data_IF_222952789600
#
_entry.id   IF_222952789600
#
_cell.length_a   1.000
_cell.length_b   1.000
_cell.length_c   1.000
_cell.angle_alpha   90.00
_cell.angle_beta   90.00
_cell.angle_gamma   90.00
#
_symmetry.space_group_name_H-M   'P 1'
#
loop_
_entity.id
_entity.type
_entity.pdbx_description
1 polymer ?
#
# COMPACT_ATOMS: atom_id res chain seq x y z
N UNK A 1 -15.45 -12.70 1.10
CA UNK A 1 -14.11 -11.88 1.56
C UNK A 1 -14.14 -10.72 2.28
N UNK A 2 -13.38 -10.96 3.40
CA UNK A 2 -13.60 -9.75 4.44
C UNK A 2 -12.58 -8.79 3.67
N UNK A 3 -12.31 -7.26 3.76
CA UNK A 3 -11.94 -6.01 3.49
C UNK A 3 -11.84 -5.15 4.24
N UNK A 4 -10.87 -4.75 4.41
CA UNK A 4 -10.33 -3.81 5.43
C UNK A 4 -9.49 -2.38 5.01
N UNK A 5 -9.22 -1.01 5.26
CA UNK A 5 -7.87 -0.86 5.24
C UNK A 5 -7.49 -0.44 6.72
N UNK A 6 -6.60 -1.14 6.97
CA UNK A 6 -5.60 -1.51 8.28
C UNK A 6 -5.27 -0.54 9.39
N UNK A 7 -5.11 -0.62 10.47
CA UNK A 7 -4.92 0.30 11.61
C UNK A 7 -3.91 1.48 10.97
N UNK A 8 -4.73 2.67 11.56
CA UNK A 8 -3.70 3.63 11.48
C UNK A 8 -4.06 4.23 10.02
N UNK A 9 -4.99 4.07 9.01
CA UNK A 9 -4.96 4.33 8.30
C UNK A 9 -6.24 4.44 7.95
N UNK A 10 -6.96 5.56 7.22
CA UNK A 10 -8.26 6.38 6.84
C UNK A 10 -8.43 6.42 5.15
N UNK A 11 -7.40 5.69 4.61
CA UNK A 11 -7.89 5.84 3.45
C UNK A 11 -8.58 5.15 2.30
N UNK A 12 -10.04 4.93 2.12
CA UNK A 12 -10.39 3.94 1.35
C UNK A 12 -11.27 3.87 -0.12
N UNK A 13 -10.60 5.10 -0.38
CA UNK A 13 -11.17 5.33 -2.01
C UNK A 13 -10.83 3.81 -2.71
N UNK A 14 -9.82 3.12 -2.75
CA UNK A 14 -9.29 2.71 -3.64
C UNK A 14 -9.93 1.07 -3.11
N UNK A 15 -9.92 0.70 -1.53
CA UNK A 15 -10.83 -0.46 -0.57
C UNK A 15 -11.93 -0.21 -1.67
N UNK A 16 -13.02 0.90 -1.52
CA UNK A 16 -14.32 0.85 -2.04
C UNK A 16 -14.76 0.30 -3.68
N UNK A 17 -13.79 1.08 -4.39
CA UNK A 17 -13.81 0.63 -5.57
C UNK A 17 -13.63 -0.77 -6.14
N UNK A 18 -12.63 -1.59 -5.10
CA UNK A 18 -12.42 -2.77 -4.98
C UNK A 18 -13.78 -3.77 -4.67
N UNK A 19 -14.57 -2.99 -3.93
CA UNK A 19 -15.47 -3.72 -3.18
C UNK A 19 -16.30 -4.01 -4.20
N UNK A 20 -16.87 -2.85 -4.36
CA UNK A 20 -17.70 -2.24 -5.79
C UNK A 20 -17.56 -3.30 -6.82
N UNK A 21 -16.55 -3.42 -7.18
CA UNK A 21 -15.80 -4.24 -8.11
C UNK A 21 -15.94 -5.89 -8.25
N UNK A 22 -15.33 -6.66 -7.06
CA UNK A 22 -15.91 -7.98 -6.49
C UNK A 22 -17.54 -8.04 -6.00
N UNK A 23 -17.75 -7.47 -5.83
CA UNK A 23 -19.65 -7.49 -5.93
C UNK A 23 -20.16 -7.78 -7.39
N UNK A 24 -20.00 -7.00 -7.87
CA UNK A 24 -20.26 -7.02 -9.50
C UNK A 24 -19.67 -8.16 -10.02
N UNK A 25 -18.69 -9.25 -9.80
CA UNK A 25 -18.41 -10.08 -9.76
C UNK A 25 -19.25 -11.56 -9.18
N UNK A 26 -20.09 -11.52 -8.24
CA UNK A 26 -20.68 -12.09 -7.57
C UNK A 26 -20.31 -12.76 -6.20
N UNK A 27 -18.80 -12.06 -5.88
CA UNK A 27 -18.47 -11.94 -4.48
C UNK A 27 -19.26 -11.58 -3.44
N UNK A 28 -19.47 -12.04 -2.78
CA UNK A 28 -19.71 -11.05 -1.24
C UNK A 28 -18.43 -10.95 -0.54
N UNK A 29 -18.69 -9.62 -0.35
CA UNK A 29 -17.90 -8.65 0.34
C UNK A 29 -18.46 -8.23 1.71
N UNK A 30 -16.97 -8.34 2.70
CA UNK A 30 -17.42 -7.60 4.45
C UNK A 30 -16.48 -6.45 4.29
N UNK A 31 -17.47 -5.46 4.33
CA UNK A 31 -16.03 -4.52 4.17
C UNK A 31 -16.40 -3.90 5.55
N UNK A 32 -15.20 -3.79 6.20
CA UNK A 32 -14.97 -3.91 7.84
C UNK A 32 -13.93 -2.21 7.94
N UNK A 33 -14.79 -0.83 7.20
CA UNK A 33 -14.23 0.12 6.88
C UNK A 33 -12.62 0.10 6.96
N UNK A 34 -12.72 1.68 8.01
CA UNK A 34 -11.02 1.94 7.78
C UNK A 34 -10.66 2.20 9.44
N UNK A 35 -9.02 1.93 9.72
CA UNK A 35 -8.22 1.92 11.19
C UNK A 35 -8.53 0.58 11.75
N UNK A 36 -8.78 -0.18 10.79
CA UNK A 36 -9.35 -1.63 11.41
C UNK A 36 -7.85 -2.40 12.07
N UNK A 37 -8.31 -2.74 13.57
CA UNK A 37 -7.44 -3.53 14.17
C UNK A 37 -7.32 -4.68 13.70
N UNK A 38 -6.12 -5.57 13.63
CA UNK A 38 -5.40 -6.72 13.24
C UNK A 38 -6.60 -7.97 13.98
N UNK A 39 -7.08 -8.23 15.42
CA UNK A 39 -7.84 -9.19 15.54
C UNK A 39 -9.42 -8.87 15.05
N UNK A 40 -9.95 -7.74 15.01
CA UNK A 40 -11.43 -7.88 14.15
C UNK A 40 -11.27 -8.05 13.14
N UNK A 41 -9.99 -7.80 11.97
CA UNK A 41 -10.18 -8.02 10.91
C UNK A 41 -10.14 -9.85 11.03
N UNK A 42 -9.19 -10.41 11.47
CA UNK A 42 -9.33 -11.84 12.00
C UNK A 42 -10.01 -12.41 12.06
N UNK A 43 -10.69 -12.00 13.66
CA UNK A 43 -11.89 -12.48 14.34
C UNK A 43 -13.40 -12.69 13.17
N UNK A 44 -13.24 -11.15 12.84
CA UNK A 44 -14.34 -11.77 11.30
C UNK A 44 -14.31 -12.30 10.49
N UNK A 45 -12.92 -12.63 9.77
CA UNK A 45 -12.97 -13.75 8.46
C UNK A 45 -13.12 -15.08 9.58
N UNK A 46 -12.76 -15.24 10.93
CA UNK A 46 -13.21 -16.73 11.18
C UNK A 46 -14.69 -16.65 11.67
N UNK A 47 -15.58 -15.90 11.71
CA UNK A 47 -16.77 -16.09 12.35
C UNK A 47 -17.65 -15.66 10.83
N UNK A 48 -17.56 -15.17 10.23
CA UNK A 48 -17.98 -15.31 8.98
C UNK A 48 -17.52 -15.94 7.70
N UNK A 49 -16.35 -17.22 7.99
CA UNK A 49 -16.18 -18.38 7.43
C UNK A 49 -14.93 -17.68 5.74
N UNK A 50 -14.69 -16.48 5.76
CA UNK A 50 -13.83 -15.66 4.39
C UNK A 50 -13.09 -16.64 4.08
N UNK A 51 -13.53 -16.45 2.73
CA UNK A 51 -12.41 -17.50 2.07
C UNK A 51 -11.19 -17.09 1.71
N UNK A 52 -11.57 -15.41 1.34
CA UNK A 52 -10.58 -14.59 1.13
C UNK A 52 -10.46 -13.10 1.88
N UNK A 53 -9.06 -12.56 2.13
CA UNK A 53 -8.81 -11.55 2.84
C UNK A 53 -8.34 -10.50 2.27
N UNK A 54 -8.76 -9.11 2.09
CA UNK A 54 -8.18 -8.31 1.78
C UNK A 54 -7.58 -6.94 2.44
N UNK A 55 -6.47 -6.78 2.48
CA UNK A 55 -5.48 -5.64 3.39
C UNK A 55 -5.54 -4.65 2.11
N UNK A 56 -5.80 -3.06 2.59
CA UNK A 56 -5.63 -2.15 2.19
C UNK A 56 -4.61 -0.66 2.97
N UNK A 57 -3.72 -0.40 2.60
CA UNK A 57 -2.79 0.72 2.62
C UNK A 57 -2.30 1.87 1.58
N UNK A 58 -2.29 3.03 2.56
CA UNK A 58 -2.20 4.02 1.24
C UNK A 58 -1.07 5.08 2.12
N UNK A 59 -0.42 5.02 3.37
CA UNK A 59 0.53 5.51 3.89
C UNK A 59 2.02 4.68 4.39
N UNK A 60 2.81 4.88 4.40
CA UNK A 60 4.11 3.59 5.08
C UNK A 60 3.87 3.54 6.09
N UNK A 61 3.39 3.70 7.62
CA UNK A 61 2.78 3.21 8.46
C UNK A 61 2.13 1.46 8.42
N UNK A 62 1.35 1.77 7.03
CA UNK A 62 0.39 0.74 6.69
C UNK A 62 0.84 -0.29 6.93
N UNK A 63 2.06 -0.36 5.82
CA UNK A 63 3.12 -1.64 6.13
C UNK A 63 3.26 -2.50 6.86
N UNK A 64 3.63 -1.96 7.61
CA UNK A 64 4.29 -2.33 9.21
C UNK A 64 3.04 -2.91 10.13
N UNK A 65 1.43 -2.70 9.78
CA UNK A 65 0.34 -3.33 10.29
C UNK A 65 0.04 -4.59 9.44
N UNK A 66 0.02 -3.88 8.38
CA UNK A 66 -0.13 -5.52 7.09
C UNK A 66 0.83 -6.85 7.49
N UNK A 67 2.51 -6.30 7.76
CA UNK A 67 3.41 -7.42 8.36
C UNK A 67 3.45 -8.00 9.70
N UNK A 68 2.46 -6.94 10.29
CA UNK A 68 1.97 -7.84 11.68
C UNK A 68 0.72 -8.27 11.83
N UNK A 69 -0.11 -8.25 10.90
CA UNK A 69 -1.31 -9.05 10.44
C UNK A 69 -1.31 -10.49 9.88
N UNK A 70 -0.05 -10.38 9.13
CA UNK A 70 0.49 -11.60 8.15
C UNK A 70 0.85 -12.34 9.81
N UNK A 71 1.89 -11.58 10.42
CA UNK A 71 2.20 -12.77 11.56
C UNK A 71 1.32 -13.10 12.73
N UNK A 72 0.43 -12.72 12.76
CA UNK A 72 -0.49 -13.60 13.82
C UNK A 72 -1.60 -14.25 13.15
N UNK A 73 -1.69 -13.82 11.52
CA UNK A 73 -2.63 -15.33 10.96
C UNK A 73 -1.20 -16.30 10.63
N UNK A 74 -0.77 -16.01 10.52
CA UNK A 74 0.84 -17.61 10.75
C UNK A 74 0.87 -17.58 12.37
N UNK A 75 0.70 -17.25 13.26
CA UNK A 75 0.50 -17.52 14.59
C UNK A 75 -0.43 -18.50 15.08
N UNK A 76 -1.68 -18.14 14.26
CA UNK A 76 -3.27 -18.81 14.86
C UNK A 76 -2.93 -19.89 13.55
N UNK A 77 -2.48 -20.07 12.86
CA UNK A 77 -2.15 -21.11 11.70
C UNK A 77 -3.54 -21.17 10.65
N UNK A 78 -4.08 -19.78 10.57
CA UNK A 78 -5.14 -19.54 9.65
C UNK A 78 -4.50 -20.00 8.51
N UNK A 79 -5.29 -20.56 7.30
CA UNK A 79 -5.03 -20.99 5.94
C UNK A 79 -5.44 -19.97 4.54
N UNK A 80 -6.24 -19.00 5.33
CA UNK A 80 -7.14 -18.00 4.50
C UNK A 80 -5.81 -17.11 3.38
N UNK A 81 -6.20 -17.50 2.19
CA UNK A 81 -5.46 -16.07 1.26
C UNK A 81 -5.74 -14.66 1.92
N UNK A 82 -4.56 -13.79 1.71
CA UNK A 82 -4.39 -12.65 1.73
C UNK A 82 -3.90 -11.99 0.60
N UNK A 83 -4.93 -10.82 0.09
CA UNK A 83 -4.67 -10.19 -0.93
C UNK A 83 -4.21 -8.67 -0.30
N UNK A 84 -3.02 -7.97 -0.10
CA UNK A 84 -2.83 -7.06 -0.41
C UNK A 84 -2.85 -5.77 -1.87
N UNK A 85 -3.05 -4.71 -1.34
CA UNK A 85 -3.09 -4.07 -1.98
C UNK A 85 -3.88 -2.17 -1.49
N UNK A 86 -3.18 -1.12 -2.21
CA UNK A 86 -3.33 0.40 -2.20
C UNK A 86 -1.48 1.05 -2.25
N UNK A 87 -1.68 1.94 -2.45
CA UNK A 87 -0.93 3.33 -2.94
C UNK A 87 0.87 3.40 -2.53
N UNK A 88 1.30 2.37 -1.07
CA UNK A 88 2.33 2.19 -0.75
C UNK A 88 2.85 0.91 -0.69
N UNK A 89 1.58 0.23 -1.13
CA UNK A 89 2.38 -1.70 -1.33
C UNK A 89 2.80 -1.86 -2.71
N UNK A 90 3.53 -2.67 -2.79
CA UNK A 90 4.30 -2.97 -3.89
C UNK A 90 4.73 -4.61 -4.45
N UNK A 91 5.22 -4.94 -5.34
CA UNK A 91 5.21 -6.54 -5.65
C UNK A 91 6.03 -6.68 -4.36
N UNK A 92 7.79 -5.99 -5.11
CA UNK A 92 8.87 -6.14 -3.81
C UNK A 92 8.78 -5.76 -2.64
N UNK A 93 7.75 -4.60 -2.12
CA UNK A 93 7.75 -4.51 -0.71
C UNK A 93 7.09 -6.62 0.21
N UNK A 94 5.97 -6.93 -0.70
CA UNK A 94 5.17 -7.86 -0.49
C UNK A 94 6.01 -9.01 -0.52
N UNK A 95 7.09 -9.40 -1.73
CA UNK A 95 8.09 -10.02 -1.64
C UNK A 95 8.43 -10.33 -0.75
N UNK A 96 9.02 -9.07 -0.24
CA UNK A 96 10.72 -8.89 0.49
C UNK A 96 10.50 -9.09 2.24
N UNK A 97 9.07 -8.60 2.73
CA UNK A 97 8.63 -7.90 3.77
C UNK A 97 7.37 -8.69 4.31
N UNK A 98 6.12 -9.07 3.68
CA UNK A 98 4.78 -9.72 3.88
C UNK A 98 4.89 -11.44 3.61
N UNK A 99 5.54 -11.96 2.31
CA UNK A 99 5.35 -13.12 1.99
C UNK A 99 6.02 -13.85 3.31
N UNK A 100 7.22 -13.43 3.40
CA UNK A 100 8.16 -14.36 4.82
C UNK A 100 7.51 -14.84 5.85
N UNK A 101 6.28 -13.92 6.12
CA UNK A 101 5.59 -14.02 7.74
C UNK A 101 4.43 -14.90 7.86
N UNK A 102 4.18 -15.47 6.45
CA UNK A 102 3.11 -16.04 6.47
C UNK A 102 3.14 -17.04 5.42
N UNK A 103 2.53 -18.65 6.31
CA UNK A 103 2.75 -19.71 5.38
C UNK A 103 2.18 -20.39 3.70
N UNK A 104 0.90 -19.02 3.64
CA UNK A 104 -0.50 -19.68 3.23
C UNK A 104 -0.30 -18.49 2.28
N UNK A 105 -0.77 -18.72 1.11
CA UNK A 105 -0.90 -17.47 0.00
C UNK A 105 -0.94 -16.09 0.36
N UNK A 106 0.12 -15.22 0.06
CA UNK A 106 -0.21 -13.79 0.19
C UNK A 106 -0.05 -13.50 -1.54
N UNK A 107 -0.76 -12.23 -2.05
CA UNK A 107 -0.81 -11.99 -3.34
C UNK A 107 -1.33 -10.61 -3.32
N UNK A 108 -0.10 -9.53 -3.71
CA UNK A 108 -0.07 -8.27 -4.11
C UNK A 108 -1.60 -8.06 -5.56
N UNK A 109 -1.72 -7.11 -5.37
CA UNK A 109 -2.41 -6.83 -6.46
C UNK A 109 -2.87 -5.13 -6.63
N UNK A 110 -2.35 -4.63 -7.92
CA UNK A 110 -2.15 -3.48 -8.22
C UNK A 110 -3.37 -2.75 -8.37
N UNK A 111 -4.61 -3.51 -8.80
CA UNK A 111 -5.59 -2.81 -9.24
C UNK A 111 -6.73 -3.05 -9.01
N UNK A 112 -7.90 -2.96 -8.83
CA UNK A 112 -9.36 -3.89 -9.10
C UNK A 112 -9.65 -4.12 -10.27
N UNK A 113 -9.25 -4.12 -11.19
CA UNK A 113 -9.58 -5.31 -11.87
C UNK A 113 -8.81 -6.30 -12.12
N UNK A 114 -7.49 -6.38 -11.71
CA UNK A 114 -6.91 -7.57 -11.41
C UNK A 114 -7.10 -8.47 -9.80
N UNK A 115 -7.60 -7.89 -9.28
CA UNK A 115 -8.22 -8.38 -7.83
C UNK A 115 -9.02 -9.16 -8.36
N UNK A 116 -9.82 -8.96 -8.86
CA UNK A 116 -10.98 -9.92 -9.57
C UNK A 116 -10.56 -11.20 -9.88
N UNK A 117 -9.99 -11.17 -11.02
CA UNK A 117 -8.87 -12.12 -11.62
C UNK A 117 -8.08 -13.48 -10.49
N UNK A 118 -7.34 -12.32 -10.05
CA UNK A 118 -7.05 -13.13 -8.67
C UNK A 118 -7.56 -14.10 -7.89
N UNK A 119 -8.60 -13.14 -7.41
CA UNK A 119 -9.95 -13.89 -5.63
C UNK A 119 -11.07 -15.14 -6.88
N UNK A 120 -10.70 -15.07 -8.16
CA UNK A 120 -11.25 -15.97 -9.17
C UNK A 120 -10.43 -17.08 -9.22
N UNK A 121 -9.11 -17.22 -9.04
CA UNK A 121 -8.19 -17.79 -9.37
C UNK A 121 -8.04 -18.87 -8.11
N UNK A 122 -7.65 -17.68 -7.46
CA UNK A 122 -7.57 -18.20 -5.57
C UNK A 122 -9.07 -19.42 -4.88
N UNK A 123 -9.80 -19.38 -5.83
CA UNK A 123 -10.95 -19.88 -5.78
C UNK A 123 -10.94 -21.22 -6.00
N UNK A 124 -10.75 -21.22 -7.12
CA UNK A 124 -10.77 -22.69 -7.62
C UNK A 124 -9.65 -23.19 -7.15
N UNK A 125 -9.49 -24.41 -6.63
CA UNK A 125 -8.59 -25.72 -6.14
C UNK A 125 -7.25 -26.06 -6.79
N UNK A 126 -7.86 -26.10 -8.06
CA UNK A 126 -6.59 -26.73 -9.19
C UNK A 126 -5.88 -25.94 -9.89
N UNK A 127 -6.53 -24.58 -9.47
CA UNK A 127 -5.54 -22.96 -10.44
C UNK A 127 -4.92 -22.62 -8.71
N UNK A 128 -5.43 -23.03 -8.06
CA UNK A 128 -4.72 -21.66 -6.49
C UNK A 128 -3.40 -22.59 -6.72
N UNK A 129 -3.42 -24.03 -6.46
CA UNK A 129 -2.17 -24.53 -6.79
C UNK A 129 -0.67 -24.05 -7.31
N UNK A 130 -1.08 -23.91 -8.65
CA UNK A 130 -0.71 -23.64 -9.70
C UNK A 130 -0.32 -22.12 -9.87
N UNK A 131 -1.50 -21.55 -9.70
CA UNK A 131 -0.97 -19.76 -9.57
C UNK A 131 -0.11 -19.60 -8.47
N UNK A 132 -0.10 -20.32 -7.69
CA UNK A 132 0.69 -20.10 -5.69
C UNK A 132 2.40 -20.60 -6.46
N UNK A 133 2.11 -21.40 -6.61
CA UNK A 133 3.52 -21.58 -6.61
C UNK A 133 4.37 -21.27 -7.83
N UNK A 134 3.77 -20.34 -8.77
CA UNK A 134 4.51 -19.40 -9.94
C UNK A 134 4.44 -18.18 -9.25
N UNK A 135 3.49 -17.88 -7.92
CA UNK A 135 4.18 -16.39 -7.55
C UNK A 135 4.90 -16.63 -6.25
N UNK A 136 5.04 -17.24 -6.16
CA UNK A 136 6.27 -18.10 -5.12
C UNK A 136 7.51 -18.18 -5.79
N UNK A 137 7.66 -18.66 -6.77
CA UNK A 137 8.63 -18.59 -7.33
C UNK A 137 9.29 -17.32 -8.29
N UNK A 138 8.32 -16.36 -8.48
CA UNK A 138 8.74 -14.96 -8.65
C UNK A 138 8.72 -13.84 -7.43
N UNK A 139 8.12 -14.40 -6.27
CA UNK A 139 8.92 -13.57 -5.02
C UNK A 139 10.11 -14.06 -4.31
N UNK A 140 10.29 -15.16 -4.28
CA UNK A 140 11.83 -15.94 -4.07
C UNK A 140 12.68 -14.94 -5.20
N UNK A 141 12.47 -14.80 -6.28
CA UNK A 141 13.24 -14.28 -7.52
C UNK A 141 13.76 -12.82 -6.99
N UNK A 142 12.35 -12.15 -6.54
CA UNK A 142 13.03 -11.12 -6.34
C UNK A 142 13.91 -10.98 -4.86
N UNK A 143 13.13 -11.41 -3.88
CA UNK A 143 14.04 -11.46 -2.91
C UNK A 143 15.62 -11.67 -3.03
N UNK A 144 16.16 -12.80 -4.00
CA UNK A 144 17.26 -12.98 -4.47
C UNK A 144 17.87 -11.79 -5.00
N UNK A 145 17.47 -10.98 -6.24
CA UNK A 145 17.58 -10.02 -6.81
C UNK A 145 17.97 -9.19 -5.74
N UNK A 146 16.99 -8.82 -4.67
CA UNK A 146 17.05 -8.04 -3.68
C UNK A 146 18.58 -8.10 -2.83
N UNK A 147 18.65 -9.54 -2.60
CA UNK A 147 19.91 -9.72 -1.33
C UNK A 147 21.39 -9.41 -2.55
N UNK A 148 21.52 -9.41 -3.81
CA UNK A 148 22.65 -9.59 -4.64
C UNK A 148 22.76 -7.71 -4.98
N UNK A 149 21.75 -7.18 -4.81
CA UNK A 149 21.65 -5.64 -5.38
C UNK A 149 22.60 -4.68 -4.67
N UNK A 150 24.02 -4.44 -5.04
CA UNK A 150 24.44 -3.37 -4.72
C UNK A 150 23.53 -1.99 -4.48
N UNK A 151 24.10 -1.14 -3.75
CA UNK A 151 23.34 0.57 -2.97
C UNK A 151 24.01 1.27 -4.73
N UNK A 152 23.48 1.94 -5.04
CA UNK A 152 23.66 2.43 -6.06
C UNK A 152 24.45 3.44 -6.31
N UNK A 153 24.78 4.33 -4.66
CA UNK A 153 25.56 5.20 -4.65
C UNK A 153 26.43 4.38 -3.21
N UNK A 154 27.39 5.11 -3.01
CA UNK A 154 28.39 4.92 -1.78
C UNK A 154 27.64 6.00 -0.93
N UNK A 155 27.17 5.44 -0.12
CA UNK A 155 26.16 6.25 1.52
C UNK A 155 27.74 7.21 1.81
N UNK A 156 27.13 8.30 2.28
CA UNK A 156 28.23 9.45 3.23
C UNK A 156 27.92 8.88 3.94
N UNK A 157 29.39 8.87 5.15
CA UNK A 157 28.73 9.25 6.79
C UNK A 157 28.08 10.17 7.11
N UNK A 158 27.51 9.75 8.65
CA UNK A 158 26.74 10.79 8.27
C UNK A 158 27.52 12.19 9.07
N UNK A 159 28.65 12.36 9.74
CA UNK A 159 29.42 13.42 9.31
C UNK A 159 29.54 14.33 8.27
N UNK A 160 30.07 13.35 7.17
CA UNK A 160 30.03 14.01 5.78
C UNK A 160 29.03 15.00 5.32
N UNK A 161 27.65 13.72 5.19
CA UNK A 161 26.54 14.42 5.00
C UNK A 161 26.23 15.49 5.85
N UNK A 162 26.56 15.81 6.84
CA UNK A 162 26.25 17.27 7.61
C UNK A 162 27.05 18.56 7.57
N UNK A 163 28.46 18.07 6.82
CA UNK A 163 29.42 18.58 6.19
C UNK A 163 29.09 19.44 5.29
N UNK A 164 28.28 18.35 4.59
CA UNK A 164 28.01 18.93 3.16
C UNK A 164 26.65 19.32 2.78
N UNK A 165 26.06 20.12 4.09
CA UNK A 165 24.10 20.90 4.54
C UNK A 165 24.68 21.63 3.64
N UNK A 166 23.58 21.94 3.42
CA UNK A 166 22.95 23.47 2.58
C UNK A 166 23.73 24.61 3.56
N UNK A 167 24.21 25.31 3.41
CA UNK A 167 24.77 26.42 4.13
C UNK A 167 23.98 27.67 3.82
N UNK A 168 22.96 27.71 3.93
CA UNK A 168 22.02 29.11 3.82
C UNK A 168 21.76 30.09 4.94
N UNK A 169 23.54 30.18 5.56
CA UNK A 169 23.34 31.09 6.51
C UNK A 169 24.99 31.96 6.42
N UNK A 170 25.89 31.61 5.41
CA UNK A 170 27.02 32.30 5.19
C UNK A 170 26.71 32.87 3.63
N UNK A 171 27.55 33.37 3.21
CA UNK A 171 27.96 33.75 2.24
C UNK A 171 27.30 34.72 1.56
N UNK A 172 26.87 34.48 0.16
CA UNK A 172 25.09 35.35 -0.45
C UNK A 172 24.09 35.42 -0.15
N UNK A 173 23.87 34.57 1.50
CA UNK A 173 22.39 34.23 2.03
C UNK A 173 22.59 35.27 3.22
N UNK A 174 23.69 35.70 4.04
CA UNK A 174 23.61 36.74 5.08
C UNK A 174 22.98 37.80 5.15
N UNK A 175 22.96 37.96 4.05
CA UNK A 175 22.04 39.76 3.51
C UNK A 175 20.81 39.49 3.25
N UNK A 176 20.22 38.38 3.07
CA UNK A 176 18.83 37.28 2.62
C UNK A 176 17.82 38.21 4.02
N UNK A 177 16.85 38.96 3.50
CA UNK A 177 16.05 39.75 4.75
C UNK A 177 15.20 38.48 4.38
N UNK A 178 15.02 37.44 5.62
CA UNK A 178 13.03 36.79 5.64
C UNK A 178 12.06 37.85 5.41
N UNK A 179 11.39 37.37 4.58
CA UNK A 179 10.25 38.20 4.40
C UNK A 179 9.43 38.28 5.27
N UNK A 180 8.88 39.47 6.16
CA UNK A 180 8.16 39.20 7.44
C UNK A 180 7.25 38.40 6.81
N UNK A 181 6.04 37.82 7.28
CA UNK A 181 5.04 37.33 6.76
C UNK A 181 3.57 37.99 7.82
N UNK A 182 3.18 38.60 6.86
CA UNK A 182 1.91 39.44 7.19
C UNK A 182 0.66 39.36 7.25
N UNK A 183 0.54 37.90 7.19
CA UNK A 183 -0.80 37.08 7.35
C UNK A 183 -0.56 36.45 8.49
N UNK A 184 -1.94 35.60 8.60
CA UNK A 184 -2.55 34.76 9.98
C UNK A 184 -1.77 33.35 9.70
N UNK A 185 -1.69 32.95 11.25
CA UNK A 185 -0.86 31.75 10.84
C UNK A 185 -1.85 30.41 10.40
N UNK A 186 -3.52 30.55 10.68
CA UNK A 186 -4.18 29.92 10.37
C UNK A 186 -5.09 30.40 9.78
N UNK A 187 -5.54 29.56 8.15
CA UNK A 187 -6.38 29.89 7.45
C UNK A 187 -7.69 29.49 6.81
N UNK A 188 -8.66 29.38 7.10
CA UNK A 188 -9.45 28.73 6.36
C UNK A 188 -10.07 29.44 5.23
N UNK A 189 -10.44 28.13 3.94
CA UNK A 189 -10.32 28.72 2.66
C UNK A 189 -12.32 28.23 2.16
N UNK A 190 -13.56 28.65 2.08
CA UNK A 190 -15.01 28.19 1.48
C UNK A 190 -14.35 27.46 0.25
N UNK A 191 -15.47 26.22 0.41
CA UNK A 191 -14.92 24.88 -0.99
C UNK A 191 -15.28 26.05 -2.35
N UNK A 192 -16.43 27.23 -2.59
CA UNK A 192 -16.93 27.59 -4.05
C UNK A 192 -15.22 28.60 -4.08
N UNK A 193 -14.20 28.78 -3.50
CA UNK A 193 -13.16 29.34 -3.41
C UNK A 193 -12.26 28.63 -4.68
N UNK A 194 -11.97 26.88 -4.23
CA UNK A 194 -11.14 26.07 -4.41
C UNK A 194 -11.27 25.86 -5.84
N UNK A 195 -12.29 25.90 -6.50
CA UNK A 195 -12.59 25.23 -8.19
C UNK A 195 -11.08 26.01 -9.03
N UNK A 196 -10.84 26.83 -9.22
CA UNK A 196 -9.70 27.63 -9.73
C UNK A 196 -8.67 26.80 -9.47
N UNK A 197 -8.33 26.06 -8.37
CA UNK A 197 -7.27 25.22 -7.61
C UNK A 197 -7.54 23.69 -7.79
N UNK A 198 -8.42 23.39 -8.74
CA UNK A 198 -8.59 21.96 -8.01
C UNK A 198 -8.13 21.35 -9.72
N UNK A 199 -7.00 20.77 -9.52
CA UNK A 199 -6.41 19.48 -10.60
C UNK A 199 -6.52 18.40 -10.74
N UNK A 200 -7.59 18.08 -11.97
CA UNK A 200 -8.28 17.42 -12.34
C UNK A 200 -7.46 16.39 -12.81
N UNK A 201 -6.38 16.70 -13.12
CA UNK A 201 -5.25 15.71 -14.03
C UNK A 201 -4.69 14.47 -13.27
N UNK A 202 -5.30 14.62 -12.01
CA UNK A 202 -4.78 13.75 -10.97
C UNK A 202 -4.99 11.85 -10.95
N UNK A 203 -5.28 11.72 -12.26
CA UNK A 203 -5.17 10.97 -13.21
C UNK A 203 -4.56 10.13 -14.50
N UNK A 204 -4.73 11.67 -15.26
CA UNK A 204 -3.83 11.24 -16.30
C UNK A 204 -2.64 12.24 -16.73
N UNK A 205 -1.64 11.60 -16.38
CA UNK A 205 -0.34 12.05 -17.30
C UNK A 205 0.14 10.93 -17.63
N UNK A 206 -0.05 10.84 -19.27
CA UNK A 206 0.23 10.17 -20.57
C UNK A 206 -0.53 9.84 -21.61
N UNK A 207 -0.45 10.38 -22.91
CA UNK A 207 -1.46 10.32 -23.90
C UNK A 207 -1.72 11.68 -24.09
N UNK A 208 -0.93 12.98 -24.38
CA UNK A 208 -0.84 13.98 -25.41
C UNK A 208 0.96 14.02 -25.61
N UNK A 209 1.19 13.09 -26.23
CA UNK A 209 2.47 13.75 -27.29
C UNK A 209 1.80 13.95 -28.71
N UNK A 210 1.87 15.13 -29.13
CA UNK A 210 1.38 15.66 -30.47
C UNK A 210 2.38 15.70 -31.20
N UNK A 211 1.64 15.74 -32.66
CA UNK A 211 2.09 16.20 -33.94
C UNK A 211 3.45 15.31 -34.48
#
# INVERSE_FOLDING_TARGET
MVIATVKGDVHDIGKNIVSVVLQCNNFEVIDLGVMVPADVIIETAIREKADLIGLSGLITPSLDEMEYFLGEMNRLKLDIPVLIGGATTSKEHTAIKLYPKYNYPVVYTANASRCVTVCATLMNPEAKAEFWEKTKAEYEEIQRKFAVRKPLRNGLSIEEARANRFDGFSGEWQTMCRQRQNRPALSSTKMYRLPPYANLSTGRRSLCSGA
#
